data_IF_569170901337
#
_entry.id   IF_569170901337
#
_cell.length_a   1.000
_cell.length_b   1.000
_cell.length_c   1.000
_cell.angle_alpha   90.00
_cell.angle_beta   90.00
_cell.angle_gamma   90.00
#
_symmetry.space_group_name_H-M   'P 1'
#
loop_
_entity.id
_entity.type
_entity.pdbx_description
1 polymer ?
#
# COMPACT_ATOMS: atom_id res chain seq x y z
N UNK A 1 -2.06 -10.86 -0.55
CA UNK A 1 -3.47 -10.72 -0.38
C UNK A 1 -2.58 -8.91 0.00
N UNK A 2 -3.48 -8.27 -0.30
CA UNK A 2 -4.05 -6.74 0.36
C UNK A 2 -3.60 -7.29 1.81
N UNK A 3 -3.00 -6.58 3.05
CA UNK A 3 -3.58 -5.86 4.08
C UNK A 3 -4.53 -5.67 4.97
N UNK A 4 -4.95 -5.23 6.31
CA UNK A 4 -6.09 -4.96 7.39
C UNK A 4 -6.16 -3.55 6.52
N UNK A 5 -7.64 -3.15 6.09
CA UNK A 5 -8.47 -1.91 5.66
C UNK A 5 -8.03 -1.63 6.72
N UNK A 6 -7.88 0.27 7.42
CA UNK A 6 -7.64 0.74 8.45
C UNK A 6 -9.06 1.89 7.98
N UNK A 7 -8.87 3.00 7.20
CA UNK A 7 -9.75 3.87 6.50
C UNK A 7 -10.10 4.18 5.41
N UNK A 8 -10.88 4.65 5.33
CA UNK A 8 -11.40 4.89 3.76
C UNK A 8 -11.35 7.00 3.89
N UNK A 9 -11.39 7.53 2.89
CA UNK A 9 -11.34 8.63 2.90
C UNK A 9 -13.15 9.34 2.82
N UNK A 10 -13.40 10.57 2.70
CA UNK A 10 -14.60 11.04 3.07
C UNK A 10 -15.20 10.38 1.61
N UNK A 11 -15.07 10.56 0.68
CA UNK A 11 -15.41 10.37 -0.87
C UNK A 11 -15.46 8.75 -1.43
N UNK A 12 -14.43 8.52 -0.60
CA UNK A 12 -14.76 6.61 -1.11
C UNK A 12 -15.81 6.11 0.29
N UNK A 13 -16.10 6.30 1.06
CA UNK A 13 -16.44 5.97 2.04
C UNK A 13 -18.18 6.40 1.70
N UNK A 14 -18.45 7.47 1.33
CA UNK A 14 -19.83 7.97 0.71
C UNK A 14 -20.13 7.58 -0.66
N UNK A 15 -19.16 6.92 -1.49
CA UNK A 15 -19.30 6.38 -2.76
C UNK A 15 -19.51 7.83 -3.75
N UNK A 16 -19.50 8.88 -3.41
CA UNK A 16 -19.43 9.96 -4.78
C UNK A 16 -18.40 10.18 -5.54
N UNK A 17 -17.66 9.46 -5.76
CA UNK A 17 -16.73 9.83 -6.27
C UNK A 17 -16.52 9.31 -7.63
N UNK A 18 -16.05 10.50 -8.46
CA UNK A 18 -15.57 10.53 -9.75
C UNK A 18 -14.47 9.97 -10.52
N UNK A 19 -13.63 9.59 -9.52
CA UNK A 19 -11.91 9.06 -10.31
C UNK A 19 -11.40 7.94 -9.88
N UNK A 20 -11.10 7.67 -8.81
CA UNK A 20 -10.68 6.53 -8.06
C UNK A 20 -11.00 6.15 -6.20
N UNK A 21 -10.93 5.18 -5.43
CA UNK A 21 -11.31 4.65 -4.28
C UNK A 21 -9.86 5.07 -3.72
N UNK A 22 -9.06 5.68 -2.37
CA UNK A 22 -8.81 6.00 -1.82
C UNK A 22 -8.47 5.17 -0.14
N UNK A 23 -7.41 4.16 0.13
CA UNK A 23 -7.93 3.25 1.65
C UNK A 23 -6.32 3.17 1.92
N UNK A 24 -6.56 3.70 3.01
CA UNK A 24 -5.35 3.28 4.35
C UNK A 24 -5.57 1.52 4.68
N UNK A 25 -4.38 0.78 4.43
CA UNK A 25 -4.27 -0.04 4.64
C UNK A 25 -3.47 -0.85 5.71
N UNK A 26 -3.10 -1.48 6.67
CA UNK A 26 -2.11 -2.14 7.26
C UNK A 26 -1.40 -3.10 6.41
N UNK A 27 0.14 -2.69 6.54
CA UNK A 27 0.42 -4.38 5.46
C UNK A 27 1.88 -4.33 6.54
N UNK A 28 2.00 -5.69 6.59
CA UNK A 28 3.57 -5.79 7.34
C UNK A 28 4.80 -5.46 6.42
N UNK A 29 5.99 -5.35 7.35
CA UNK A 29 6.93 -4.60 6.16
C UNK A 29 7.26 -5.75 5.34
N UNK A 30 7.39 -7.12 5.08
CA UNK A 30 7.92 -7.68 3.89
C UNK A 30 6.58 -8.26 3.11
N UNK A 31 5.69 -7.39 3.06
CA UNK A 31 4.41 -7.81 1.96
C UNK A 31 5.27 -7.53 1.00
N UNK A 32 4.66 -7.72 0.02
CA UNK A 32 4.71 -7.29 -1.44
C UNK A 32 4.05 -6.32 -1.46
N UNK A 33 4.30 -5.01 -2.55
CA UNK A 33 3.47 -4.26 -2.81
C UNK A 33 3.05 -4.24 -4.22
N UNK A 34 2.57 -4.99 -4.54
CA UNK A 34 2.17 -4.85 -5.64
C UNK A 34 1.31 -3.85 -6.50
N UNK A 35 1.64 -3.38 -7.94
CA UNK A 35 1.11 -2.77 -8.90
C UNK A 35 -0.14 -2.75 -9.35
N UNK A 36 -0.68 -4.13 -9.06
CA UNK A 36 -1.81 -4.61 -9.79
C UNK A 36 -2.54 -5.40 -8.75
N UNK A 37 -4.35 -5.17 -8.07
CA UNK A 37 -5.20 -6.03 -7.46
C UNK A 37 -5.92 -6.58 -8.36
N UNK A 38 -5.97 -7.55 -8.39
CA UNK A 38 -7.10 -8.33 -9.06
C UNK A 38 -8.43 -8.40 -8.51
N UNK A 39 -9.61 -8.07 -9.00
CA UNK A 39 -11.00 -7.89 -8.13
C UNK A 39 -11.58 -9.37 -8.81
N UNK A 40 -12.51 -9.88 -8.61
CA UNK A 40 -13.74 -11.15 -9.05
C UNK A 40 -14.60 -10.66 -7.68
N UNK A 41 -15.80 -10.04 -8.91
CA UNK A 41 -16.82 -9.91 -8.37
C UNK A 41 -17.76 -10.88 -8.81
N UNK A 42 -19.03 -11.17 -8.31
CA UNK A 42 -20.58 -12.13 -8.01
C UNK A 42 -20.38 -12.47 -9.43
N UNK A 43 -20.85 -11.69 -10.39
CA UNK A 43 -21.91 -11.16 -11.13
C UNK A 43 -20.98 -10.05 -12.90
N UNK A 44 -19.68 -10.35 -12.67
CA UNK A 44 -18.47 -9.82 -13.60
C UNK A 44 -17.65 -10.39 -13.86
N UNK A 45 -16.37 -10.22 -14.71
CA UNK A 45 -15.15 -10.74 -15.57
C UNK A 45 -14.41 -10.25 -14.44
N UNK A 46 -13.68 -11.07 -13.75
CA UNK A 46 -12.53 -10.59 -12.98
C UNK A 46 -11.37 -9.63 -13.66
N UNK A 47 -11.01 -8.59 -13.14
CA UNK A 47 -10.78 -7.55 -13.78
C UNK A 47 -9.26 -7.01 -13.05
N UNK A 48 -8.40 -5.96 -13.29
CA UNK A 48 -7.31 -5.96 -12.53
C UNK A 48 -7.24 -4.26 -12.21
N UNK A 49 -6.95 -3.80 -11.31
CA UNK A 49 -7.29 -2.34 -10.46
C UNK A 49 -5.63 -2.15 -10.83
N UNK A 50 -5.00 -0.99 -11.04
CA UNK A 50 -3.75 -0.29 -10.67
C UNK A 50 -3.75 0.29 -9.64
N UNK A 51 -2.99 0.08 -8.82
CA UNK A 51 -2.60 0.44 -7.17
C UNK A 51 -1.71 1.61 -7.28
N UNK A 52 -2.03 3.05 -7.34
CA UNK A 52 -0.70 4.33 -6.60
C UNK A 52 -1.11 3.98 -4.89
N UNK A 53 0.53 3.80 -4.50
CA UNK A 53 1.06 4.40 -3.20
C UNK A 53 1.32 5.94 -3.01
N UNK A 54 0.45 6.71 -2.05
CA UNK A 54 1.03 7.78 -2.24
C UNK A 54 2.11 8.18 -1.15
N UNK A 55 2.88 7.31 -0.52
CA UNK A 55 4.05 7.47 0.56
C UNK A 55 4.49 5.54 0.76
N UNK A 56 5.11 5.32 -0.13
CA UNK A 56 5.87 4.09 0.06
C UNK A 56 6.87 3.70 1.23
N UNK A 57 6.68 3.68 2.35
CA UNK A 57 8.14 3.77 3.14
C UNK A 57 9.94 3.31 2.25
N UNK A 58 10.43 3.96 2.78
CA UNK A 58 11.73 3.00 2.25
C UNK A 58 11.96 2.37 3.36
N UNK A 59 12.58 0.92 3.29
CA UNK A 59 13.01 -0.37 4.21
C UNK A 59 14.37 -0.10 4.42
N UNK A 60 14.89 -0.60 5.30
CA UNK A 60 16.47 -0.55 5.14
C UNK A 60 16.33 -2.22 4.63
N UNK A 61 17.49 -2.59 4.07
CA UNK A 61 17.07 -4.14 3.51
C UNK A 61 18.57 -4.98 4.51
N UNK A 62 19.24 -3.99 5.42
CA UNK A 62 19.53 -4.79 6.35
C UNK A 62 18.99 -5.20 7.89
N UNK A 63 18.26 -4.68 8.25
CA UNK A 63 17.97 -3.99 9.71
C UNK A 63 16.16 -4.08 9.33
N UNK A 64 15.51 -4.24 8.07
CA UNK A 64 14.25 -3.85 8.03
C UNK A 64 13.32 -2.84 8.98
N UNK A 65 14.01 -1.83 8.83
CA UNK A 65 13.70 -0.63 9.76
C UNK A 65 12.74 0.23 8.66
N UNK A 66 11.92 1.70 9.20
CA UNK A 66 11.67 2.35 8.14
C UNK A 66 12.44 3.38 8.10
N UNK A 67 12.73 4.47 7.41
CA UNK A 67 13.74 5.92 7.23
C UNK A 67 15.05 5.74 7.46
N UNK A 68 15.59 4.56 6.97
CA UNK A 68 17.19 5.04 6.83
C UNK A 68 17.63 3.58 5.75
N UNK A 69 19.33 3.64 5.28
CA UNK A 69 19.77 2.72 4.68
C UNK A 69 21.30 2.44 5.94
N UNK A 70 20.97 1.35 6.00
CA UNK A 70 22.58 1.16 6.85
C UNK A 70 23.52 0.70 5.98
N UNK A 71 23.84 0.80 4.76
CA UNK A 71 25.07 1.44 4.18
C UNK A 71 25.67 2.51 4.47
N UNK A 72 24.77 3.88 4.86
CA UNK A 72 25.79 4.99 4.83
C UNK A 72 26.31 5.36 6.71
N UNK A 73 25.73 4.22 7.79
CA UNK A 73 25.60 4.67 8.96
C UNK A 73 27.12 4.08 9.55
N UNK A 74 28.06 4.12 9.39
CA UNK A 74 29.30 4.20 10.18
C UNK A 74 29.85 5.46 10.77
N UNK A 75 29.14 6.15 10.92
CA UNK A 75 29.71 7.14 12.32
C UNK A 75 28.73 7.56 13.05
N UNK A 76 28.07 7.04 14.10
CA UNK A 76 28.32 7.79 15.17
C UNK A 76 28.06 6.61 16.37
N UNK A 77 29.15 7.22 17.00
CA UNK A 77 29.32 6.75 18.56
C UNK A 77 28.39 7.43 19.46
#
# INVERSE_FOLDING_TARGET
MLGKPLWFDKSTRLGQRLGYPRVCVEMEMDSAFPDFLRLVPDRRPAYNVHIEYCNKPEICDKCCKFGHNCVEENMQE
#
